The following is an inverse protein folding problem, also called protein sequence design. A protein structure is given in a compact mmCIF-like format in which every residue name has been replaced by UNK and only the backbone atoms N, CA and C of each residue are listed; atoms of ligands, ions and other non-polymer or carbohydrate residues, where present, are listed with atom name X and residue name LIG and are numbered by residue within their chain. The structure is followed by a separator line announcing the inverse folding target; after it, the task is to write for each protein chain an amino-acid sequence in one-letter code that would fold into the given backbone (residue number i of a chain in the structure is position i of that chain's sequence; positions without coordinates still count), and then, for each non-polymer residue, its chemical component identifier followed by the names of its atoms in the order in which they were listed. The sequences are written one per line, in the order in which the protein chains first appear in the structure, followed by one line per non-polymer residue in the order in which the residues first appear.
data_IF_778541294246
#
_entry.id   IF_778541294246
#
_cell.length_a   1.000
_cell.length_b   1.000
_cell.length_c   1.000
_cell.angle_alpha   90.00
_cell.angle_beta   90.00
_cell.angle_gamma   90.00
#
_symmetry.space_group_name_H-M   'P 1'
#
loop_
_entity.id
_entity.type
_entity.pdbx_description
1 polymer ?
#
# COMPACT_ATOMS: atom_id res chain seq x y z
N UNK A 1 10.60 3.81 4.98
CA UNK A 1 9.85 2.35 5.90
C UNK A 1 9.41 1.17 4.64
N UNK A 2 10.82 0.82 4.42
CA UNK A 2 10.99 -0.16 2.85
C UNK A 2 9.77 -1.08 2.74
N UNK A 3 9.47 -1.99 3.69
CA UNK A 3 8.43 -2.94 3.64
C UNK A 3 7.24 -1.92 2.80
N UNK A 4 6.91 -1.00 3.37
CA UNK A 4 5.98 -0.44 3.04
C UNK A 4 5.48 0.17 1.51
N UNK A 5 6.85 0.78 1.24
CA UNK A 5 6.79 1.23 0.14
C UNK A 5 7.10 0.02 -1.10
N UNK A 6 7.37 -0.85 -0.80
CA UNK A 6 7.51 -2.52 -1.33
C UNK A 6 5.95 -3.11 -1.64
N UNK A 7 4.90 -3.14 -0.40
CA UNK A 7 3.80 -3.36 -0.19
C UNK A 7 3.02 -2.59 -1.40
N UNK A 8 3.37 -1.23 -1.48
CA UNK A 8 2.34 -0.33 -2.70
C UNK A 8 3.27 -0.73 -3.73
N UNK A 9 3.96 -0.71 -3.98
CA UNK A 9 5.07 -0.80 -5.29
C UNK A 9 4.07 -2.22 -5.78
N UNK A 10 4.44 -3.02 -4.99
CA UNK A 10 3.30 -4.58 -5.71
C UNK A 10 1.95 -4.45 -6.02
N UNK A 11 1.49 -3.86 -4.90
CA UNK A 11 0.00 -3.62 -5.50
C UNK A 11 -0.32 -2.87 -6.35
N UNK A 12 0.63 -1.52 -6.37
CA UNK A 12 0.07 -0.37 -7.86
C UNK A 12 0.71 -0.70 -9.22
N UNK A 13 1.81 -0.37 -9.07
CA UNK A 13 3.07 -0.79 -9.78
C UNK A 13 3.14 -2.31 -10.76
N UNK A 14 3.46 -3.23 -10.32
CA UNK A 14 2.98 -4.80 -10.35
C UNK A 14 1.81 -5.46 -10.50
N UNK A 15 0.88 -4.27 -9.81
CA UNK A 15 -0.87 -5.65 -10.17
C UNK A 15 -0.69 -6.49 -8.83
N UNK A 16 -0.38 -6.90 -8.13
CA UNK A 16 -0.01 -7.87 -7.28
C UNK A 16 -1.10 -7.99 -6.47
N UNK A 17 -2.23 -9.45 -6.45
CA UNK A 17 -2.88 -9.33 -5.06
C UNK A 17 -2.40 -9.48 -3.49
N UNK A 18 -3.27 -8.97 -3.19
CA UNK A 18 -2.78 -9.18 -1.56
C UNK A 18 -2.49 -10.84 -0.80
N UNK A 19 -2.54 -11.65 -1.52
CA UNK A 19 -2.36 -12.86 -1.70
C UNK A 19 -1.31 -13.11 -1.64
N UNK A 20 -0.44 -12.80 -3.22
CA UNK A 20 0.61 -13.11 -3.67
C UNK A 20 1.81 -12.03 -3.00
N UNK A 21 1.09 -10.89 -2.85
CA UNK A 21 2.56 -9.88 -1.49
C UNK A 21 2.49 -10.97 -0.33
N UNK A 22 1.35 -11.17 0.51
CA UNK A 22 1.53 -11.58 1.58
C UNK A 22 2.46 -12.95 1.47
N UNK A 23 1.94 -13.75 0.61
CA UNK A 23 3.36 -15.07 0.71
C UNK A 23 4.26 -14.69 -0.18
N UNK A 24 5.10 -13.45 -1.15
CA UNK A 24 6.41 -13.01 -1.07
C UNK A 24 6.70 -12.36 -0.24
N UNK A 25 6.56 -11.62 0.71
CA UNK A 25 6.60 -11.00 1.68
C UNK A 25 6.90 -11.75 3.26
N UNK A 26 6.32 -12.96 3.07
CA UNK A 26 6.14 -13.76 4.40
C UNK A 26 5.25 -12.97 5.40
N UNK A 27 4.25 -12.57 5.42
CA UNK A 27 3.45 -11.77 6.02
C UNK A 27 2.08 -12.09 5.38
N UNK A 28 1.21 -12.21 6.92
CA UNK A 28 -0.08 -11.99 6.85
C UNK A 28 -0.78 -11.27 6.16
N UNK A 29 -1.97 -11.39 5.56
CA UNK A 29 -2.96 -10.35 4.61
C UNK A 29 -3.43 -9.14 5.00
N UNK A 30 -3.89 -9.53 6.62
CA UNK A 30 -4.21 -8.86 6.92
C UNK A 30 -3.01 -7.55 7.74
N UNK A 31 -2.05 -7.74 7.25
CA UNK A 31 -0.38 -6.95 7.72
C UNK A 31 -0.75 -6.05 6.20
N UNK A 32 -0.67 -6.87 5.54
CA UNK A 32 -0.74 -6.12 3.47
C UNK A 32 -1.89 -5.39 3.56
N UNK A 33 -3.11 -5.48 4.14
CA UNK A 33 -4.19 -4.70 3.95
C UNK A 33 -4.20 -3.96 4.72
N UNK A 34 -3.45 -3.64 6.01
CA UNK A 34 -3.25 -2.67 7.15
C UNK A 34 -2.36 -1.43 6.38
N UNK A 35 -1.33 -1.94 5.98
CA UNK A 35 -0.24 -1.43 5.25
C UNK A 35 -0.71 -0.46 4.30
N UNK A 36 -1.58 -1.21 3.33
CA UNK A 36 -1.91 -0.68 2.41
C UNK A 36 -2.99 1.05 2.57
N UNK A 37 -4.24 0.14 3.45
CA UNK A 37 -5.02 1.45 3.77
C UNK A 37 -4.14 2.56 4.13
N UNK A 38 -3.38 2.41 5.52
CA UNK A 38 -2.33 3.44 5.96
C UNK A 38 -1.86 4.40 5.16
N UNK A 39 -0.68 4.04 4.30
CA UNK A 39 -0.18 4.15 3.09
C UNK A 39 -1.31 4.80 2.22
N UNK A 40 -2.72 4.72 1.61
CA UNK A 40 -3.43 5.48 1.01
C UNK A 40 -3.80 5.98 1.81
N UNK A 41 -4.03 6.32 2.98
CA UNK A 41 -4.67 7.93 3.75
C UNK A 41 -3.77 9.22 3.78
N UNK A 42 -2.14 8.37 4.08
CA UNK A 42 -1.39 9.32 3.58
C UNK A 42 -1.15 10.07 2.64
N UNK A 43 -1.23 9.39 1.43
CA UNK A 43 -1.40 9.60 -0.16
C UNK A 43 -2.32 10.81 -0.15
N UNK A 44 -4.09 10.32 0.71
CA UNK A 44 -4.73 11.28 -0.16
C UNK A 44 -4.73 12.64 0.97
N UNK A 45 -3.93 12.39 2.39
CA UNK A 45 -3.78 13.75 2.66
C UNK A 45 -2.89 14.73 2.52
N UNK A 46 -1.67 14.11 1.53
CA UNK A 46 -1.01 14.26 0.20
C UNK A 46 -1.40 15.44 -0.58
N UNK A 47 -2.18 14.72 -1.11
CA UNK A 47 -2.64 14.77 -2.18
C UNK A 47 -4.03 16.05 -2.28
N UNK A 48 -4.53 16.06 -1.02
CA UNK A 48 -5.53 17.08 -0.20
C UNK A 48 -4.81 18.55 -0.12
N UNK A 49 -3.76 18.04 0.68
CA UNK A 49 -2.77 19.66 0.53
C UNK A 49 -2.19 19.60 -0.38
N UNK A 50 -1.76 19.53 -1.59
CA UNK A 50 -1.30 20.06 -2.89
C UNK A 50 -3.08 20.44 -3.68
N UNK A 51 -4.09 20.41 -3.07
CA UNK A 51 -5.40 20.97 -4.03
C UNK A 51 -5.86 19.82 -4.64
N UNK A 52 -5.94 18.75 -4.85
CA UNK A 52 -6.09 17.40 -5.61
C UNK A 52 -6.70 16.97 -4.80
N UNK A 53 -8.48 16.74 -5.11
CA UNK A 53 -9.56 15.66 -4.80
C UNK A 53 -10.11 14.86 -5.06
N UNK A 54 -9.41 13.26 -4.13
CA UNK A 54 -9.82 12.03 -4.44
C UNK A 54 -10.74 11.49 -4.22
#
# INVERSE_FOLDING_TARGET
DREKQLIFLKRYWYMRTVAEIADEMRVSESKVKMVLHRTREKLREYLEKEGVQI
#
